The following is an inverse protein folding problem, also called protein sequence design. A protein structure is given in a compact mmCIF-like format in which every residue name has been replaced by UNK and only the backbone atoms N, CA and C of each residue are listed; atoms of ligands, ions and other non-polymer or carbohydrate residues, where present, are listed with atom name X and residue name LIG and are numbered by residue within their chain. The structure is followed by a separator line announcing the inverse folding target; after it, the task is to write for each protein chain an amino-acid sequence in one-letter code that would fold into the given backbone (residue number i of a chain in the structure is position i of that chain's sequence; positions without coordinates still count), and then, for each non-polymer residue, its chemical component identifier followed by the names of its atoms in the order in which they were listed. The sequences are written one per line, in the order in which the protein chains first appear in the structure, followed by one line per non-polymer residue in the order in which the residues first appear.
data_IF_886825639404
#
_entry.id   IF_886825639404
#
_cell.length_a   1.000
_cell.length_b   1.000
_cell.length_c   1.000
_cell.angle_alpha   90.00
_cell.angle_beta   90.00
_cell.angle_gamma   90.00
#
_symmetry.space_group_name_H-M   'P 1'
#
loop_
_entity.id
_entity.type
_entity.pdbx_description
1 polymer ?
#
# COMPACT_ATOMS: atom_id res chain seq x y z
N UNK A 1 7.06 -7.85 -12.10
CA UNK A 1 6.73 -6.66 -13.04
C UNK A 1 5.66 -6.59 -12.20
N UNK A 2 4.23 -5.70 -12.29
CA UNK A 2 2.61 -6.10 -11.54
C UNK A 2 2.13 -6.92 -12.54
N UNK A 3 1.21 -7.22 -12.02
CA UNK A 3 0.69 -8.90 -13.17
C UNK A 3 -1.11 -8.29 -12.22
N UNK A 4 -1.93 -7.80 -13.19
CA UNK A 4 -3.40 -7.54 -12.14
C UNK A 4 -4.06 -9.26 -11.78
N UNK A 5 -4.65 -9.06 -10.65
CA UNK A 5 -5.67 -10.55 -10.62
C UNK A 5 -6.41 -10.83 -11.27
N UNK A 6 -6.31 -12.29 -11.74
CA UNK A 6 -7.21 -12.69 -12.68
C UNK A 6 -8.70 -12.26 -12.43
N UNK A 7 -9.65 -11.68 -12.98
CA UNK A 7 -11.10 -10.82 -12.85
C UNK A 7 -11.88 -12.03 -11.89
N UNK A 8 -12.12 -13.53 -11.98
CA UNK A 8 -12.62 -14.47 -11.17
C UNK A 8 -12.37 -14.87 -9.58
N UNK A 9 -10.69 -14.13 -9.54
CA UNK A 9 -10.15 -14.10 -8.05
C UNK A 9 -10.23 -12.51 -7.34
N UNK A 10 -10.47 -11.66 -8.13
CA UNK A 10 -10.33 -10.45 -7.53
C UNK A 10 -11.82 -9.94 -6.83
N UNK A 11 -12.84 -10.18 -6.73
CA UNK A 11 -14.20 -10.31 -5.50
C UNK A 11 -13.50 -11.28 -4.27
N UNK A 12 -12.83 -12.34 -4.71
CA UNK A 12 -12.28 -12.96 -3.43
C UNK A 12 -11.00 -11.94 -2.74
N UNK A 13 -10.17 -11.76 -3.24
CA UNK A 13 -8.99 -10.98 -3.03
C UNK A 13 -9.90 -9.73 -2.68
N UNK A 14 -10.55 -9.11 -3.42
CA UNK A 14 -11.25 -7.72 -2.50
C UNK A 14 -11.58 -8.07 -0.96
N UNK A 15 -12.55 -9.27 -0.95
CA UNK A 15 -13.03 -9.57 0.04
C UNK A 15 -12.50 -9.53 1.23
N UNK A 16 -10.98 -10.57 0.73
CA UNK A 16 -10.12 -10.69 1.65
C UNK A 16 -9.96 -9.91 2.16
N UNK A 17 -8.85 -8.45 1.75
CA UNK A 17 -8.80 -7.51 2.24
C UNK A 17 -9.36 -6.39 3.15
N UNK A 18 -10.67 -5.96 2.55
CA UNK A 18 -11.34 -5.55 3.32
C UNK A 18 -11.65 -5.91 4.35
N UNK A 19 -11.81 -7.96 4.11
CA UNK A 19 -11.56 -8.30 6.22
C UNK A 19 -10.49 -8.04 6.91
N UNK A 20 -9.70 -8.22 6.16
CA UNK A 20 -8.34 -7.84 6.66
C UNK A 20 -8.23 -6.78 7.43
N UNK A 21 -8.90 -5.28 7.02
CA UNK A 21 -8.53 -4.07 7.17
C UNK A 21 -9.84 -3.48 8.23
N UNK A 22 -10.46 -4.74 8.63
CA UNK A 22 -11.80 -4.55 9.31
C UNK A 22 -12.34 -3.62 8.68
N UNK A 23 -12.45 -3.50 7.58
CA UNK A 23 -13.85 -2.69 6.65
C UNK A 23 -15.16 -3.52 6.55
N UNK A 24 -16.28 -3.02 6.35
CA UNK A 24 -17.32 -3.78 5.86
C UNK A 24 -17.12 -3.79 4.43
N UNK A 25 -18.04 -4.82 3.98
CA UNK A 25 -17.78 -5.53 2.37
C UNK A 25 -18.88 -4.57 1.36
N UNK A 26 -19.14 -3.68 2.19
CA UNK A 26 -19.91 -3.11 1.22
C UNK A 26 -18.86 -1.49 0.52
N UNK A 27 -17.55 -1.38 1.36
CA UNK A 27 -16.74 -0.26 0.76
C UNK A 27 -15.62 -1.05 0.05
N UNK A 28 -16.07 -1.68 -1.22
CA UNK A 28 -15.50 -1.93 -1.68
C UNK A 28 -14.75 -1.08 -3.22
N UNK A 29 -15.49 -0.11 -3.31
CA UNK A 29 -15.36 1.10 -3.82
C UNK A 29 -13.86 1.45 -3.56
N UNK A 30 -13.32 1.34 -2.27
CA UNK A 30 -12.23 1.96 -1.56
C UNK A 30 -11.06 1.08 -2.25
N UNK A 31 -11.33 -0.02 -2.76
CA UNK A 31 -10.08 -0.95 -3.72
C UNK A 31 -10.35 -0.32 -5.02
N UNK A 32 -9.17 0.59 -5.72
CA UNK A 32 -9.05 1.19 -6.64
C UNK A 32 -8.32 -0.50 -7.66
N UNK A 33 -7.83 -0.88 -7.15
CA UNK A 33 -6.29 -1.68 -8.13
C UNK A 33 -6.37 -2.83 -6.86
N UNK A 34 -6.24 -4.24 -7.21
CA UNK A 34 -4.83 -5.73 -6.58
C UNK A 34 -4.05 -5.62 -7.79
N UNK A 35 -3.55 -5.79 -7.72
CA UNK A 35 -1.96 -6.51 -7.96
C UNK A 35 -1.09 -7.43 -7.79
N UNK A 36 -0.22 -8.37 -8.59
CA UNK A 36 0.56 -8.92 -7.98
C UNK A 36 2.53 -8.91 -8.09
N UNK A 37 3.28 -8.72 -7.23
CA UNK A 37 4.34 -8.53 -8.27
C UNK A 37 5.31 -9.50 -7.21
N UNK A 38 5.39 -10.43 -8.43
CA UNK A 38 6.02 -11.64 -7.29
C UNK A 38 5.62 -12.07 -6.26
N UNK A 39 6.14 -12.34 -5.45
CA UNK A 39 5.54 -13.04 -4.13
C UNK A 39 4.39 -11.87 -2.87
N UNK A 40 4.60 -10.20 -3.77
CA UNK A 40 3.90 -9.34 -3.21
C UNK A 40 2.86 -9.06 -3.06
N UNK A 41 1.45 -8.49 -2.69
CA UNK A 41 0.49 -8.06 -3.00
C UNK A 41 0.41 -6.49 -2.44
N UNK A 42 -0.08 -6.06 -3.44
CA UNK A 42 -0.19 -4.53 -3.81
C UNK A 42 -1.76 -4.32 -4.20
N UNK A 43 -2.04 -3.43 -3.17
CA UNK A 43 -3.59 -3.00 -2.98
C UNK A 43 -3.47 -1.34 -3.20
N UNK A 44 -4.26 -1.01 -3.71
CA UNK A 44 -4.49 0.30 -4.24
C UNK A 44 -5.84 0.88 -4.09
N UNK A 45 -5.41 2.02 -3.05
CA UNK A 45 -7.07 2.34 -2.35
C UNK A 45 -7.28 3.75 -3.04
N UNK A 46 -8.64 4.30 -3.35
CA UNK A 46 -8.95 5.38 -3.57
C UNK A 46 -9.29 6.28 -2.14
N UNK A 47 -8.55 6.47 -1.55
CA UNK A 47 -8.06 7.13 -0.49
C UNK A 47 -8.03 8.30 -1.11
N UNK A 48 -8.85 9.95 -0.40
CA UNK A 48 -8.47 10.90 -0.83
C UNK A 48 -6.96 11.96 0.03
N UNK A 49 -7.40 11.47 1.00
CA UNK A 49 -6.36 11.94 2.48
C UNK A 49 -5.12 11.01 3.02
N UNK A 50 -4.26 11.27 3.56
CA UNK A 50 -3.38 11.25 4.29
C UNK A 50 -3.79 10.10 5.35
N UNK A 51 -4.79 10.84 5.88
CA UNK A 51 -5.41 10.49 7.46
C UNK A 51 -5.89 9.46 6.85
N UNK A 52 -6.33 9.25 5.88
CA UNK A 52 -7.71 7.79 6.33
C UNK A 52 -6.53 6.92 5.63
N UNK A 53 -5.37 6.80 5.37
CA UNK A 53 -4.38 5.69 5.29
C UNK A 53 -3.76 5.56 6.77
N UNK A 54 -3.36 6.34 6.84
CA UNK A 54 -2.70 6.75 8.56
C UNK A 54 -3.66 5.84 9.98
N UNK A 55 -5.13 6.13 9.59
CA UNK A 55 -6.11 5.37 10.36
C UNK A 55 -6.12 3.86 10.14
N UNK A 56 -6.33 3.63 9.12
CA UNK A 56 -6.45 1.97 8.58
C UNK A 56 -5.34 1.34 9.71
N UNK A 57 -6.30 0.58 10.29
CA UNK A 57 -5.39 -0.61 11.11
C UNK A 57 -5.95 -1.49 10.83
N UNK A 58 -4.79 -2.66 9.93
CA UNK A 58 -5.15 -4.08 9.64
C UNK A 58 -5.00 -5.05 10.60
N UNK A 59 -6.02 -6.26 10.77
CA UNK A 59 -5.64 -7.31 11.52
C UNK A 59 -4.95 -8.32 10.74
N UNK A 60 -3.45 -7.94 11.11
CA UNK A 60 -2.50 -9.05 11.18
C UNK A 60 -2.99 -10.66 10.91
N UNK A 61 -3.68 -10.69 12.36
CA UNK A 61 -4.15 -12.47 12.27
C UNK A 61 -4.95 -12.76 10.96
N UNK A 62 -5.84 -11.89 10.41
CA UNK A 62 -6.86 -12.11 9.69
C UNK A 62 -5.95 -12.15 8.52
N UNK A 63 -4.98 -11.65 8.33
CA UNK A 63 -3.94 -11.77 7.26
C UNK A 63 -3.50 -13.16 7.00
N UNK A 64 -2.89 -13.39 8.15
CA UNK A 64 -2.23 -14.92 8.25
C UNK A 64 -2.80 -15.82 8.39
N UNK A 65 -4.16 -15.75 8.70
CA UNK A 65 -5.02 -16.80 9.05
C UNK A 65 -5.86 -16.87 7.59
N UNK A 66 -5.80 -16.01 6.17
CA UNK A 66 -6.49 -15.95 5.69
C UNK A 66 -6.02 -16.61 4.39
N UNK A 67 -6.12 -17.50 3.59
CA UNK A 67 -6.26 -18.65 2.64
C UNK A 67 -5.52 -18.14 1.11
N UNK A 68 -6.53 -16.93 0.58
CA UNK A 68 -6.03 -16.11 -0.18
C UNK A 68 -5.06 -14.71 0.00
N UNK A 69 -4.67 -14.94 1.35
CA UNK A 69 -3.24 -13.28 2.08
C UNK A 69 -2.54 -14.09 2.25
N UNK A 70 -2.01 -15.54 3.04
CA UNK A 70 -0.81 -15.90 3.37
C UNK A 70 -0.45 -16.66 2.58
N UNK A 71 -0.38 -16.58 1.27
CA UNK A 71 0.16 -16.71 0.13
C UNK A 71 1.16 -16.01 0.00
N UNK A 72 1.08 -14.68 0.30
CA UNK A 72 1.54 -13.14 -0.44
C UNK A 72 2.65 -13.36 0.89
N UNK A 73 4.14 -12.98 0.85
CA UNK A 73 5.13 -12.21 1.83
C UNK A 73 4.72 -11.48 2.56
N UNK A 74 4.26 -10.07 1.85
CA UNK A 74 3.94 -9.18 2.11
C UNK A 74 2.72 -8.28 1.14
N UNK A 75 2.00 -7.19 2.11
CA UNK A 75 0.59 -7.00 0.90
C UNK A 75 1.15 -5.51 1.53
N UNK A 76 1.52 -4.89 0.41
CA UNK A 76 1.63 -3.21 -0.27
C UNK A 76 -0.19 -2.74 0.01
N UNK A 77 0.11 -1.55 0.81
CA UNK A 77 -1.41 -0.71 0.47
C UNK A 77 -0.71 0.82 0.17
N UNK A 78 -1.58 1.09 -0.88
CA UNK A 78 -0.71 2.47 -1.13
C UNK A 78 -2.18 3.41 -2.08
N UNK A 79 -2.10 4.66 -1.53
CA UNK A 79 -3.19 5.59 -2.55
C UNK A 79 -2.11 6.99 -2.69
N UNK A 80 -3.29 7.55 -3.72
CA UNK A 80 -2.36 9.15 -4.41
C UNK A 80 -2.94 9.81 -3.01
N UNK A 81 -2.07 11.02 -3.33
CA UNK A 81 -2.77 12.18 -2.00
C UNK A 81 -3.11 13.36 -2.99
N UNK A 82 -4.78 13.86 -2.82
CA UNK A 82 -4.51 14.70 -4.14
C UNK A 82 -3.78 16.19 -3.88
N UNK A 83 -3.95 16.53 -4.39
CA UNK A 83 -3.51 17.75 -4.78
C UNK A 83 -3.87 19.11 -3.33
N UNK A 84 -4.72 19.02 -3.06
CA UNK A 84 -5.90 19.89 -2.39
C UNK A 84 -4.88 19.83 -1.38
N UNK A 85 -4.56 18.67 -0.90
CA UNK A 85 -3.47 17.95 0.75
C UNK A 85 -1.88 17.98 0.63
N UNK A 86 -1.61 18.33 -0.74
CA UNK A 86 -0.02 18.99 -1.09
C UNK A 86 -0.04 19.92 -0.06
N UNK A 87 -0.57 20.97 0.14
CA UNK A 87 0.45 22.03 1.33
C UNK A 87 0.40 21.35 2.40
N UNK A 88 0.46 20.06 3.24
CA UNK A 88 0.93 19.49 4.26
C UNK A 88 1.51 18.32 3.65
N UNK A 89 1.86 17.58 2.40
CA UNK A 89 2.15 16.80 2.04
C UNK A 89 2.77 16.63 0.45
N UNK A 90 4.41 17.36 0.52
CA UNK A 90 5.11 17.20 -0.91
C UNK A 90 4.83 16.09 -1.37
N UNK A 91 4.36 14.73 -1.19
CA UNK A 91 4.64 13.41 -1.63
C UNK A 91 2.96 13.40 -2.88
N UNK A 92 3.95 12.84 -3.92
CA UNK A 92 2.32 12.15 -5.01
C UNK A 92 1.80 11.37 -4.14
N UNK A 93 2.28 10.06 -3.34
CA UNK A 93 1.25 8.94 -3.12
C UNK A 93 2.11 8.52 -1.85
N UNK A 94 1.11 8.18 -0.97
CA UNK A 94 2.15 7.30 0.03
C UNK A 94 1.53 5.68 0.08
N UNK A 95 2.41 5.03 0.70
CA UNK A 95 2.23 3.45 0.97
C UNK A 95 2.67 3.13 2.30
N UNK A 96 2.15 1.63 2.18
CA UNK A 96 2.44 0.96 3.89
C UNK A 96 2.31 -0.04 3.81
N UNK A 97 3.37 -0.75 4.20
CA UNK A 97 4.01 -2.75 3.63
C UNK A 97 3.51 -3.66 5.21
N UNK A 98 2.63 -4.66 4.70
CA UNK A 98 2.60 -5.47 5.83
C UNK A 98 3.13 -6.69 5.40
N UNK A 99 4.17 -7.27 6.31
CA UNK A 99 4.38 -8.88 6.34
C UNK A 99 4.35 -9.15 7.48
N UNK A 100 2.71 -10.15 7.34
CA UNK A 100 2.41 -11.18 8.12
C UNK A 100 2.95 -12.64 8.06
N UNK A 101 3.40 -13.13 6.81
CA UNK A 101 3.92 -14.09 6.54
C UNK A 101 5.60 -14.20 7.24
N UNK A 102 6.27 -12.78 6.85
CA UNK A 102 7.71 -12.98 7.35
C UNK A 102 8.09 -12.59 9.05
N UNK A 103 6.75 -12.20 9.65
CA UNK A 103 7.21 -11.69 11.26
C UNK A 103 6.83 -10.52 11.58
N UNK A 104 6.71 -9.68 10.26
CA UNK A 104 6.99 -8.08 10.68
C UNK A 104 5.41 -7.77 10.30
N UNK A 105 4.80 -7.46 11.29
CA UNK A 105 3.34 -6.77 11.39
C UNK A 105 3.09 -5.41 10.46
N UNK A 106 4.29 -4.82 10.72
CA UNK A 106 4.56 -3.41 9.80
C UNK A 106 6.06 -2.97 9.32
N UNK A 107 6.11 -2.88 8.26
CA UNK A 107 7.72 -2.69 7.27
C UNK A 107 7.81 -1.29 7.08
N UNK A 108 8.88 -0.50 7.85
CA UNK A 108 9.13 0.42 7.44
C UNK A 108 9.74 0.97 5.98
N UNK A 109 10.59 0.02 5.55
CA UNK A 109 11.44 -0.60 4.16
C UNK A 109 11.04 -1.54 3.70
N UNK A 110 11.03 -1.87 2.74
CA UNK A 110 11.43 -3.21 1.61
C UNK A 110 11.47 -3.10 0.67
N UNK A 111 13.01 -2.96 -0.07
CA UNK A 111 12.82 -2.64 -1.61
C UNK A 111 12.19 -3.11 -2.60
N UNK A 112 11.68 -4.44 -2.34
CA UNK A 112 10.54 -4.96 -3.02
C UNK A 112 9.20 -4.05 -3.42
N UNK A 113 8.92 -3.53 -2.20
CA UNK A 113 7.67 -2.86 -2.65
C UNK A 113 7.79 -1.32 -2.98
N UNK A 114 9.39 -0.63 -3.07
CA UNK A 114 9.85 0.40 -4.06
C UNK A 114 9.41 0.04 -5.19
N UNK A 115 10.03 -1.01 -5.63
CA UNK A 115 10.28 -1.25 -6.86
C UNK A 115 9.10 -1.54 -8.09
N UNK A 116 8.21 -2.55 -6.99
CA UNK A 116 6.73 -2.61 -7.11
C UNK A 116 5.61 -1.09 -6.93
N UNK A 117 5.91 -0.39 -6.22
CA UNK A 117 5.29 0.63 -6.35
C UNK A 117 5.69 2.17 -7.76
N UNK A 118 7.11 1.56 -7.69
CA UNK A 118 7.98 2.52 -8.87
C UNK A 118 6.71 2.76 -10.01
N UNK A 119 6.83 1.29 -10.46
CA UNK A 119 6.55 0.76 -11.73
C UNK A 119 4.90 1.11 -12.16
N UNK A 120 4.47 0.79 -10.82
CA UNK A 120 2.85 0.79 -10.94
C UNK A 120 2.46 2.50 -10.64
N UNK A 121 3.18 3.13 -10.16
CA UNK A 121 2.70 4.20 -10.37
C UNK A 121 3.50 5.58 -12.24
N UNK A 122 4.71 4.85 -12.51
CA UNK A 122 5.50 5.41 -13.36
C UNK A 122 4.10 5.17 -14.76
N UNK A 123 3.26 4.10 -14.53
CA UNK A 123 2.32 3.69 -15.70
C UNK A 123 0.77 4.75 -15.28
N UNK A 124 0.29 5.09 -14.16
CA UNK A 124 -0.67 5.20 -13.74
C UNK A 124 -0.64 6.74 -13.42
N UNK A 125 0.59 7.31 -13.14
CA UNK A 125 0.64 8.99 -13.41
C UNK A 125 0.75 9.65 -14.40
N UNK A 126 -0.18 10.68 -15.18
CA UNK A 126 -0.39 11.53 -15.87
C UNK A 126 1.16 12.12 -16.00
N UNK A 127 1.94 11.53 -16.84
CA UNK A 127 2.93 12.41 -18.24
C UNK A 127 3.23 13.97 -17.77
N UNK A 128 3.60 14.10 -16.90
CA UNK A 128 3.90 15.55 -16.64
C UNK A 128 5.49 15.87 -15.70
N UNK A 129 5.89 14.28 -15.51
CA UNK A 129 7.34 14.44 -14.45
C UNK A 129 7.72 13.16 -14.96
N UNK A 130 8.86 12.50 -15.59
CA UNK A 130 9.31 11.28 -15.96
C UNK A 130 10.54 10.88 -14.74
N UNK A 131 10.50 11.71 -13.64
CA UNK A 131 11.29 11.04 -12.54
C UNK A 131 9.87 9.99 -11.61
N UNK A 132 10.59 9.24 -11.15
CA UNK A 132 9.85 8.37 -9.59
C UNK A 132 8.99 9.54 -9.06
N UNK A 133 7.86 9.44 -8.86
CA UNK A 133 6.89 10.58 -8.19
C UNK A 133 7.49 10.31 -6.61
N UNK A 134 7.00 11.42 -6.13
CA UNK A 134 8.05 10.95 -4.72
C UNK A 134 6.95 10.39 -3.62
N UNK A 135 7.87 10.00 -3.08
CA UNK A 135 6.63 8.28 -1.97
C UNK A 135 6.63 9.14 -0.60
N UNK A 136 5.34 9.22 0.14
CA UNK A 136 5.87 9.05 1.30
C UNK A 136 5.31 7.46 1.91
N UNK A 137 6.76 6.79 2.60
CA UNK A 137 6.54 5.19 3.65
C UNK A 137 5.94 5.68 5.20
N UNK A 138 4.71 5.29 5.18
CA UNK A 138 4.33 5.65 7.04
C UNK A 138 4.49 4.04 7.68
N UNK A 139 4.61 4.21 8.84
CA UNK A 139 4.50 2.81 9.83
C UNK A 139 4.14 3.42 10.88
N UNK A 140 2.94 2.37 11.82
CA UNK A 140 2.73 2.79 12.68
C UNK A 140 3.68 3.02 13.88
N UNK A 141 3.64 3.48 15.15
CA UNK A 141 5.17 3.09 16.13
C UNK A 141 4.72 1.81 17.03
N UNK A 142 5.84 1.03 16.93
CA UNK A 142 6.15 -0.35 17.95
C UNK A 142 5.80 0.49 19.00
N UNK A 143 5.55 -0.78 20.00
CA UNK A 143 5.62 -0.64 21.31
C UNK A 143 6.92 -0.10 22.26
N UNK A 144 6.95 1.69 22.61
CA UNK A 144 7.51 2.42 22.95
C UNK A 144 7.87 3.25 21.74
N UNK A 145 7.61 4.09 20.81
CA UNK A 145 7.78 4.52 20.15
C UNK A 145 6.30 5.90 20.44
N UNK A 146 6.51 7.01 20.31
CA UNK A 146 5.47 7.62 20.66
C UNK A 146 4.83 8.31 19.21
N UNK A 147 5.28 8.33 17.94
CA UNK A 147 4.60 8.78 16.89
C UNK A 147 4.90 8.24 15.40
N UNK A 148 4.36 7.93 14.81
CA UNK A 148 4.16 7.36 13.16
C UNK A 148 5.71 7.65 12.68
N UNK A 149 6.23 6.73 11.98
CA UNK A 149 7.64 6.57 11.33
C UNK A 149 6.99 6.97 9.85
N UNK A 150 7.64 8.64 9.47
CA UNK A 150 7.29 9.12 8.49
C UNK A 150 8.64 8.55 7.21
N UNK A 151 9.16 8.13 6.62
CA UNK A 151 10.19 7.89 5.75
C UNK A 151 10.17 8.94 4.13
N UNK A 152 11.19 8.93 3.73
CA UNK A 152 10.35 9.60 2.46
C UNK A 152 11.65 9.18 1.46
N UNK A 153 10.82 8.69 -0.01
CA UNK A 153 11.66 8.54 -1.02
C UNK A 153 11.64 9.88 -1.61
N UNK A 154 13.12 10.63 -2.13
CA UNK A 154 13.16 11.83 -2.71
C UNK A 154 13.30 11.38 -4.50
N UNK A 155 13.72 12.24 -5.18
CA UNK A 155 13.03 12.06 -6.64
C UNK A 155 14.48 11.51 -7.19
N UNK A 156 15.57 10.99 -6.55
CA UNK A 156 17.30 11.37 -6.80
C UNK A 156 17.57 9.72 -6.29
N UNK A 157 16.62 8.92 -5.85
CA UNK A 157 17.15 7.74 -5.09
C UNK A 157 17.19 6.57 -5.89
N UNK A 158 16.61 6.53 -6.99
CA UNK A 158 16.75 5.69 -8.30
C UNK A 158 17.72 5.93 -9.40
N UNK A 159 18.83 5.36 -8.84
CA UNK A 159 20.41 5.23 -9.95
C UNK A 159 20.28 4.06 -10.87
#
# INVERSE_FOLDING_TARGET
MNEPIPKEQRNIMTSAVLKAFDQPNENKQIIQDILTSGEDLLVVLSYSSLEELKRLNPNISVMKSNESLNKYRCIIVTCLINKASKSNCPYDFVSRVFGPNVGIDEDPVTGSAHSTLAVYWSQHHSVDNPLVPGCLLIRHPREGEKSMLDLTMQKNECI
#
